data_IF_726836588929
#
_entry.id   IF_726836588929
#
_cell.length_a   1.000
_cell.length_b   1.000
_cell.length_c   1.000
_cell.angle_alpha   90.00
_cell.angle_beta   90.00
_cell.angle_gamma   90.00
#
_symmetry.space_group_name_H-M   'P 1'
#
loop_
_entity.id
_entity.type
_entity.pdbx_description
1 polymer ?
#
# COMPACT_ATOMS: atom_id res chain seq x y z
N UNK A 1 35.83 52.80 -26.02
CA UNK A 1 35.80 51.36 -25.31
C UNK A 1 35.13 50.73 -24.25
N UNK A 2 34.28 50.66 -24.00
CA UNK A 2 33.90 49.78 -22.75
C UNK A 2 32.29 49.00 -22.76
N UNK A 3 32.24 47.79 -22.76
CA UNK A 3 30.80 47.39 -22.64
C UNK A 3 30.81 46.08 -23.25
N UNK A 4 31.34 45.13 -22.26
CA UNK A 4 30.77 44.10 -22.34
C UNK A 4 31.33 42.60 -21.18
N UNK A 5 30.90 43.60 -20.19
CA UNK A 5 31.03 43.04 -18.75
C UNK A 5 29.65 42.81 -18.14
N UNK A 6 28.99 42.86 -17.98
CA UNK A 6 27.66 42.80 -17.38
C UNK A 6 27.05 41.58 -17.88
N UNK A 7 26.81 41.00 -19.28
CA UNK A 7 26.09 39.37 -19.60
C UNK A 7 26.50 38.75 -18.64
N UNK A 8 27.86 38.09 -18.57
CA UNK A 8 28.26 37.16 -18.56
C UNK A 8 27.76 36.48 -16.84
N UNK A 9 27.39 37.61 -16.04
CA UNK A 9 27.15 37.65 -14.44
C UNK A 9 25.62 36.96 -14.59
N UNK A 10 25.07 37.25 -15.11
CA UNK A 10 23.41 37.15 -15.31
C UNK A 10 23.23 35.74 -15.33
N UNK A 11 23.99 34.96 -16.81
CA UNK A 11 23.93 33.90 -17.12
C UNK A 11 24.20 32.56 -16.19
N UNK A 12 25.17 32.83 -15.29
CA UNK A 12 25.39 31.88 -14.03
C UNK A 12 24.79 31.82 -13.51
N UNK A 13 23.81 32.99 -12.55
CA UNK A 13 23.36 32.73 -11.66
C UNK A 13 22.21 32.22 -12.24
N UNK A 14 21.49 32.37 -13.55
CA UNK A 14 20.39 31.65 -13.62
C UNK A 14 20.59 30.11 -13.71
N UNK A 15 21.63 29.46 -13.91
CA UNK A 15 22.31 28.32 -13.90
C UNK A 15 22.86 27.58 -12.45
N UNK A 16 23.02 28.62 -11.70
CA UNK A 16 23.13 28.30 -10.36
C UNK A 16 21.51 28.43 -9.54
N UNK A 17 20.89 29.06 -9.97
CA UNK A 17 19.26 28.85 -9.45
C UNK A 17 17.87 27.40 -9.87
N UNK A 18 18.80 27.09 -11.34
CA UNK A 18 17.95 26.41 -12.05
C UNK A 18 18.65 24.70 -11.14
N UNK A 19 19.87 24.47 -11.06
CA UNK A 19 20.43 23.57 -10.16
C UNK A 19 20.08 23.36 -8.40
N UNK A 20 20.06 24.57 -7.90
CA UNK A 20 19.22 24.21 -6.64
C UNK A 20 17.89 23.97 -6.51
N UNK A 21 17.08 24.58 -7.32
CA UNK A 21 15.64 24.48 -7.69
C UNK A 21 15.16 22.51 -8.05
N UNK A 22 16.12 21.96 -9.36
CA UNK A 22 16.37 20.48 -9.51
C UNK A 22 16.78 19.66 -8.69
N UNK A 23 18.15 20.36 -7.64
CA UNK A 23 18.39 19.62 -6.64
C UNK A 23 17.29 19.34 -5.61
N UNK A 24 16.38 20.34 -5.24
CA UNK A 24 15.05 20.37 -4.23
C UNK A 24 13.64 19.31 -4.56
N UNK A 25 13.20 19.54 -6.05
CA UNK A 25 12.63 18.68 -7.05
C UNK A 25 13.08 16.98 -6.87
N UNK A 26 14.30 16.85 -6.98
CA UNK A 26 14.68 15.55 -6.22
C UNK A 26 14.68 14.65 -5.51
N UNK A 27 15.09 16.13 -4.30
CA UNK A 27 15.21 15.78 -2.85
C UNK A 27 13.87 15.77 -2.28
N UNK A 28 12.80 16.57 -2.73
CA UNK A 28 11.21 16.38 -2.33
C UNK A 28 10.72 15.31 -2.68
N UNK A 29 11.07 14.57 -4.67
CA UNK A 29 10.61 13.64 -4.90
C UNK A 29 11.14 12.39 -4.08
N UNK A 30 12.22 12.41 -3.56
CA UNK A 30 12.87 11.28 -3.15
C UNK A 30 12.28 10.84 -1.73
N UNK A 31 12.24 12.07 -0.81
CA UNK A 31 11.42 11.49 0.27
C UNK A 31 9.62 11.86 0.64
N UNK A 32 9.47 12.34 -0.41
CA UNK A 32 7.68 12.28 -0.74
C UNK A 32 6.92 11.26 -1.30
N UNK A 33 8.04 10.48 -2.31
CA UNK A 33 7.60 9.86 -3.11
C UNK A 33 7.88 8.20 -3.28
N UNK A 34 9.05 8.10 -1.90
CA UNK A 34 9.55 6.45 -2.11
C UNK A 34 8.97 5.74 -0.99
N UNK A 35 8.15 6.32 0.01
CA UNK A 35 7.06 5.18 0.74
C UNK A 35 6.12 4.77 0.56
N UNK A 36 5.94 5.71 -0.89
CA UNK A 36 4.14 5.16 -1.47
C UNK A 36 4.02 4.20 -3.31
N UNK A 37 5.25 3.83 -3.00
CA UNK A 37 5.85 2.72 -4.18
C UNK A 37 5.56 1.68 -3.83
N UNK A 38 4.99 0.99 -3.09
CA UNK A 38 4.23 -0.76 -2.54
C UNK A 38 2.97 -0.95 -3.18
N UNK A 39 1.87 0.32 -3.22
CA UNK A 39 0.54 0.41 -3.02
C UNK A 39 -0.04 0.82 -4.32
N UNK A 40 0.70 1.66 -5.40
CA UNK A 40 -0.27 2.21 -6.76
C UNK A 40 1.17 2.62 -7.71
N UNK A 41 0.74 1.71 -8.31
CA UNK A 41 1.53 1.64 -10.11
C UNK A 41 0.78 0.48 -11.26
N UNK A 42 -0.62 1.14 -11.12
CA UNK A 42 -1.44 0.48 -12.45
C UNK A 42 -2.32 1.61 -12.72
N UNK A 43 -1.62 2.37 -13.02
CA UNK A 43 -2.81 3.61 -13.61
C UNK A 43 -2.45 3.27 -15.19
N UNK A 44 -3.62 2.25 -15.87
CA UNK A 44 -4.04 1.73 -17.36
C UNK A 44 -5.06 1.89 -17.73
N UNK A 45 -5.64 2.47 -18.98
CA UNK A 45 -7.08 2.59 -19.19
C UNK A 45 -8.41 2.12 -19.02
N UNK A 46 -8.84 2.05 -18.34
CA UNK A 46 -10.15 2.01 -18.23
C UNK A 46 -10.77 0.67 -18.59
N UNK A 47 -9.96 -0.06 -18.27
CA UNK A 47 -10.13 -1.91 -18.92
C UNK A 47 -11.01 -2.55 -17.35
N UNK A 48 -12.20 -2.85 -18.43
CA UNK A 48 -13.00 -3.64 -17.61
C UNK A 48 -12.94 -5.23 -17.35
N UNK A 49 -11.49 -5.30 -17.42
CA UNK A 49 -11.65 -6.87 -17.39
C UNK A 49 -10.99 -7.40 -15.64
N UNK A 50 -11.68 -8.30 -15.00
CA UNK A 50 -11.76 -8.80 -14.05
C UNK A 50 -9.90 -9.35 -13.94
N UNK A 51 -9.61 -9.49 -12.78
CA UNK A 51 -8.18 -9.98 -12.93
C UNK A 51 -7.96 -11.21 -12.19
N UNK A 52 -7.88 -12.51 -12.66
CA UNK A 52 -7.37 -13.42 -12.36
C UNK A 52 -6.54 -13.63 -11.08
N UNK A 53 -6.37 -14.54 -10.18
CA UNK A 53 -5.94 -14.86 -8.99
C UNK A 53 -4.17 -15.28 -9.94
N UNK A 54 -3.09 -14.51 -9.34
CA UNK A 54 -2.00 -14.18 -9.65
C UNK A 54 -1.43 -16.45 -9.39
N UNK A 55 0.03 -16.77 -10.03
CA UNK A 55 0.00 -18.00 -10.31
C UNK A 55 0.88 -18.14 -8.94
N UNK A 56 1.46 -17.25 -8.24
CA UNK A 56 1.66 -17.18 -6.54
C UNK A 56 1.04 -17.33 -5.35
N UNK A 57 -0.23 -16.59 -5.53
CA UNK A 57 -1.64 -16.78 -5.13
C UNK A 57 -2.29 -18.34 -5.00
N UNK A 58 -2.38 -18.51 -6.37
CA UNK A 58 -2.89 -20.06 -6.50
C UNK A 58 -1.75 -21.41 -6.21
N UNK A 59 -0.50 -20.95 -6.20
CA UNK A 59 0.26 -22.01 -5.68
C UNK A 59 0.30 -22.11 -4.22
N UNK A 60 0.28 -21.06 -3.88
CA UNK A 60 0.33 -21.14 -2.00
C UNK A 60 -1.20 -21.61 -1.62
N UNK A 61 -2.19 -21.35 -2.21
CA UNK A 61 -3.58 -21.89 -2.07
C UNK A 61 -4.03 -23.17 -2.08
N UNK A 62 -3.38 -23.72 -3.07
CA UNK A 62 -3.56 -25.17 -3.38
C UNK A 62 -3.20 -25.89 -2.39
N UNK A 63 -2.06 -26.15 -1.85
CA UNK A 63 -1.71 -26.81 -0.65
C UNK A 63 -2.46 -26.81 0.40
N UNK A 64 -2.94 -25.41 0.72
CA UNK A 64 -3.78 -25.42 1.98
C UNK A 64 -5.04 -26.39 2.18
N UNK A 65 -5.65 -25.84 0.77
CA UNK A 65 -6.79 -26.70 0.58
C UNK A 65 -6.01 -28.66 0.81
N UNK A 66 -5.22 -28.71 0.17
CA UNK A 66 -4.54 -30.05 -0.28
C UNK A 66 -5.03 -30.41 1.61
N UNK A 67 -4.18 -30.14 2.38
CA UNK A 67 -4.02 -30.28 4.19
C UNK A 67 -5.24 -30.37 4.48
N UNK A 68 -6.30 -29.42 4.42
CA UNK A 68 -7.45 -29.18 5.08
C UNK A 68 -8.59 -30.39 4.51
N UNK A 69 -8.74 -30.78 2.93
CA UNK A 69 -8.83 -32.34 2.75
C UNK A 69 -8.30 -33.57 3.23
N UNK A 70 -7.11 -33.61 3.67
CA UNK A 70 -6.58 -34.62 4.19
C UNK A 70 -7.20 -35.07 5.85
N UNK A 71 -7.48 -33.36 6.39
CA UNK A 71 -8.19 -33.20 7.62
C UNK A 71 -9.52 -33.66 7.85
N UNK A 72 -10.31 -32.84 6.94
CA UNK A 72 -11.87 -32.95 6.89
C UNK A 72 -12.09 -33.88 5.90
N UNK A 73 -11.92 -34.50 4.87
CA UNK A 73 -12.82 -35.12 4.31
C UNK A 73 -13.86 -34.24 3.05
N UNK A 74 -13.70 -33.15 3.33
CA UNK A 74 -14.10 -32.24 2.19
C UNK A 74 -13.39 -31.41 1.35
N UNK A 75 -13.71 -31.45 -0.03
CA UNK A 75 -12.72 -30.78 -1.22
C UNK A 75 -13.44 -29.05 -1.07
N UNK A 76 -12.20 -28.39 -0.90
CA UNK A 76 -12.21 -26.80 -0.97
C UNK A 76 -12.30 -26.83 -2.13
N UNK A 77 -12.68 -25.29 -3.37
CA UNK A 77 -12.29 -24.82 -3.91
C UNK A 77 -12.62 -23.13 -4.35
N UNK A 78 -13.07 -22.61 -5.33
CA UNK A 78 -12.99 -21.30 -5.80
C UNK A 78 -13.13 -21.46 -7.13
N UNK A 79 -14.10 -20.85 -7.74
CA UNK A 79 -14.47 -19.92 -8.93
C UNK A 79 -14.72 -18.83 -9.00
N UNK A 80 -14.02 -17.73 -9.94
CA UNK A 80 -13.91 -16.02 -9.86
C UNK A 80 -14.61 -16.27 -11.46
N UNK A 81 -15.71 -15.13 -11.65
CA UNK A 81 -16.14 -15.06 -13.17
C UNK A 81 -15.75 -13.55 -13.41
N UNK A 82 -15.56 -13.42 -14.37
CA UNK A 82 -15.75 -11.67 -15.24
C UNK A 82 -17.65 -11.88 -15.65
N UNK A 83 -18.14 -11.49 -14.88
CA UNK A 83 -20.03 -11.42 -14.90
C UNK A 83 -20.71 -12.74 -14.93
N UNK A 84 -20.29 -13.03 -16.28
CA UNK A 84 -20.85 -14.44 -16.74
C UNK A 84 -20.07 -15.21 -17.06
N UNK A 85 -18.56 -14.90 -17.36
CA UNK A 85 -17.34 -15.77 -17.87
C UNK A 85 -16.73 -16.23 -17.10
N UNK A 86 -16.02 -17.37 -17.00
CA UNK A 86 -15.41 -17.83 -15.94
C UNK A 86 -14.05 -17.75 -16.16
N UNK A 87 -13.46 -17.11 -15.12
CA UNK A 87 -12.01 -16.54 -15.53
C UNK A 87 -10.85 -17.50 -14.59
N UNK A 88 -11.33 -17.98 -13.39
CA UNK A 88 -10.48 -18.79 -13.08
C UNK A 88 -11.31 -19.82 -11.76
N UNK A 89 -11.01 -21.13 -12.15
CA UNK A 89 -11.37 -22.17 -11.37
C UNK A 89 -9.96 -22.96 -10.22
N UNK A 90 -10.19 -23.30 -9.08
CA UNK A 90 -9.10 -24.35 -8.82
C UNK A 90 -9.54 -24.87 -7.34
N UNK A 91 -8.96 -25.78 -6.98
CA UNK A 91 -9.33 -26.64 -5.75
C UNK A 91 -8.10 -27.42 -4.95
N UNK A 92 -8.09 -28.18 -3.86
CA UNK A 92 -7.57 -29.00 -2.91
C UNK A 92 -7.06 -29.90 -4.11
N UNK A 93 -7.41 -29.98 -5.51
CA UNK A 93 -7.09 -31.23 -6.44
C UNK A 93 -5.95 -30.49 -7.43
N UNK A 94 -5.79 -28.92 -7.76
CA UNK A 94 -4.57 -28.62 -7.97
C UNK A 94 -5.22 -27.16 -8.41
N UNK A 95 -4.74 -26.39 -9.17
CA UNK A 95 -5.07 -25.00 -10.52
C UNK A 95 -5.99 -25.52 -11.21
N UNK A 96 -7.17 -25.02 -11.84
CA UNK A 96 -7.89 -25.10 -13.37
C UNK A 96 -8.69 -26.72 -13.02
N UNK A 97 -8.44 -27.12 -11.50
CA UNK A 97 -9.31 -27.64 -11.29
C UNK A 97 -10.57 -27.65 -10.48
N UNK A 98 -11.87 -27.79 -10.66
CA UNK A 98 -12.80 -28.01 -10.03
C UNK A 98 -13.60 -28.92 -9.47
N UNK A 99 -14.29 -28.56 -8.45
CA UNK A 99 -14.10 -29.29 -6.72
C UNK A 99 -15.82 -29.64 -7.75
N UNK A 100 -16.41 -29.20 -8.05
CA UNK A 100 -17.86 -29.37 -8.40
C UNK A 100 -17.94 -30.59 -9.65
N UNK A 101 -17.05 -29.96 -10.50
CA UNK A 101 -17.38 -31.13 -12.04
C UNK A 101 -16.15 -32.45 -11.65
N UNK A 102 -15.04 -32.41 -10.69
CA UNK A 102 -14.67 -33.70 -10.44
C UNK A 102 -15.02 -34.98 -9.51
N UNK A 103 -15.00 -36.15 -10.20
CA UNK A 103 -15.68 -37.07 -9.07
C UNK A 103 -14.80 -37.83 -8.18
N UNK A 104 -13.60 -37.17 -8.00
CA UNK A 104 -12.52 -37.48 -7.15
C UNK A 104 -13.07 -36.43 -5.60
N UNK A 105 -14.21 -35.06 -5.96
CA UNK A 105 -14.86 -34.44 -4.42
C UNK A 105 -16.33 -34.58 -4.78
N UNK A 106 -16.76 -36.08 -4.26
CA UNK A 106 -17.96 -36.22 -4.05
C UNK A 106 -19.21 -35.23 -3.18
N UNK A 107 -18.09 -34.98 -2.09
CA UNK A 107 -18.38 -33.93 -0.86
C UNK A 107 -17.46 -32.92 -0.86
N UNK A 108 -18.00 -31.36 -1.27
CA UNK A 108 -17.40 -30.01 -1.37
C UNK A 108 -18.33 -29.17 -0.81
N UNK A 109 -17.35 -27.70 -1.16
CA UNK A 109 -17.92 -26.21 -1.07
C UNK A 109 -16.90 -25.67 -1.67
N UNK A 110 -17.40 -24.87 -2.27
CA UNK A 110 -16.88 -23.82 -3.56
C UNK A 110 -16.91 -22.30 -3.25
N UNK A 111 -16.21 -21.61 -3.23
CA UNK A 111 -16.26 -19.82 -3.10
C UNK A 111 -16.58 -19.53 -4.53
N UNK A 112 -17.70 -18.98 -4.53
CA UNK A 112 -18.42 -18.24 -6.16
C UNK A 112 -17.88 -16.84 -6.03
N UNK A 113 -17.41 -16.14 -6.98
CA UNK A 113 -17.06 -14.70 -7.13
C UNK A 113 -17.98 -14.18 -8.61
N UNK A 114 -18.46 -13.55 -8.67
CA UNK A 114 -18.72 -12.79 -10.45
C UNK A 114 -18.76 -11.05 -9.51
N UNK A 115 -17.04 -10.65 -10.34
CA UNK A 115 -17.23 -9.28 -10.38
C UNK A 115 -17.77 -8.50 -11.61
N UNK A 116 -18.05 -7.29 -11.41
CA UNK A 116 -18.43 -6.62 -12.87
C UNK A 116 -17.86 -5.21 -12.80
N UNK A 117 -16.99 -4.77 -13.56
CA UNK A 117 -16.43 -3.70 -13.57
C UNK A 117 -17.07 -2.62 -14.35
N UNK A 118 -17.24 -1.59 -14.36
CA UNK A 118 -18.11 -0.55 -15.43
C UNK A 118 -17.01 -0.01 -16.22
N UNK A 119 -17.54 0.96 -17.11
CA UNK A 119 -16.76 1.41 -18.41
C UNK A 119 -16.45 3.28 -17.05
N UNK A 120 -15.35 3.67 -16.84
CA UNK A 120 -15.34 4.61 -16.17
C UNK A 120 -15.97 5.88 -17.01
N UNK A 121 -17.07 5.99 -17.83
CA UNK A 121 -17.83 6.75 -18.27
C UNK A 121 -19.21 6.57 -18.06
N UNK A 122 -19.03 5.61 -16.99
CA UNK A 122 -20.65 4.85 -16.51
C UNK A 122 -20.81 5.56 -15.44
N UNK A 123 -22.19 5.89 -15.10
CA UNK A 123 -23.16 6.21 -13.61
C UNK A 123 -23.30 5.01 -13.01
N UNK A 124 -22.65 4.10 -13.39
CA UNK A 124 -22.87 2.93 -12.68
C UNK A 124 -21.78 2.55 -11.76
N UNK A 125 -21.93 1.74 -10.70
CA UNK A 125 -21.00 1.78 -10.04
C UNK A 125 -20.40 -0.06 -9.99
N UNK A 126 -18.78 0.03 -10.03
CA UNK A 126 -18.28 -1.91 -10.01
C UNK A 126 -19.10 -2.79 -9.12
N UNK A 127 -19.61 -3.93 -9.29
CA UNK A 127 -20.04 -4.80 -8.31
C UNK A 127 -19.32 -6.17 -8.24
N UNK A 128 -19.48 -6.34 -7.18
CA UNK A 128 -18.76 -8.10 -6.81
C UNK A 128 -20.45 -8.73 -5.94
N UNK A 129 -20.63 -9.97 -6.43
CA UNK A 129 -21.80 -11.09 -6.17
C UNK A 129 -20.86 -12.21 -5.29
N UNK A 130 -20.48 -12.69 -4.22
CA UNK A 130 -20.02 -13.45 -3.52
C UNK A 130 -21.08 -14.72 -2.97
N UNK A 131 -20.97 -16.11 -3.24
CA UNK A 131 -21.65 -17.58 -2.61
C UNK A 131 -20.73 -18.23 -2.35
N UNK A 132 -21.32 -19.25 -1.49
CA UNK A 132 -20.38 -20.73 -0.94
C UNK A 132 -21.70 -21.23 -1.39
N UNK A 133 -21.31 -22.21 -2.59
CA UNK A 133 -21.68 -23.70 -2.21
C UNK A 133 -21.68 -24.34 -2.24
N UNK A 134 -22.15 -25.83 -2.33
CA UNK A 134 -21.59 -26.96 -2.05
C UNK A 134 -22.54 -27.92 -2.43
N UNK A 135 -21.41 -29.78 -2.25
CA UNK A 135 -22.24 -30.41 -3.08
C UNK A 135 -23.89 -30.77 -2.06
N UNK A 136 -24.47 -31.63 -2.87
CA UNK A 136 -25.94 -32.16 -3.00
C UNK A 136 -26.31 -32.38 -1.52
N UNK A 137 -25.18 -33.26 -1.25
CA UNK A 137 -25.30 -33.62 0.30
C UNK A 137 -25.10 -32.73 1.96
N UNK A 138 -25.00 -31.15 1.29
CA UNK A 138 -24.76 -30.35 2.47
C UNK A 138 -26.36 -29.45 2.18
N UNK A 139 -26.48 -29.19 3.26
CA UNK A 139 -27.75 -28.27 3.52
C UNK A 139 -27.25 -26.80 2.86
N UNK A 140 -28.40 -25.98 2.21
CA UNK A 140 -27.92 -24.94 1.86
C UNK A 140 -28.14 -24.06 3.38
N UNK A 141 -28.49 -24.27 3.69
CA UNK A 141 -28.65 -23.69 5.35
C UNK A 141 -27.33 -23.82 6.25
N UNK A 142 -26.73 -24.58 6.12
CA UNK A 142 -25.40 -25.02 6.60
C UNK A 142 -24.00 -23.81 5.86
N UNK A 143 -24.84 -23.42 4.54
CA UNK A 143 -23.78 -22.93 3.75
C UNK A 143 -23.81 -21.43 3.89
N UNK A 144 -25.24 -20.93 4.27
CA UNK A 144 -25.30 -19.89 4.18
C UNK A 144 -24.54 -18.86 5.75
N UNK A 145 -24.25 -19.63 6.32
CA UNK A 145 -23.57 -19.17 8.06
C UNK A 145 -21.91 -18.90 7.15
N UNK A 146 -21.25 -20.06 6.58
CA UNK A 146 -20.00 -19.93 5.79
C UNK A 146 -19.97 -18.51 4.96
N UNK A 147 -21.20 -18.35 4.17
CA UNK A 147 -21.08 -17.42 3.27
C UNK A 147 -21.10 -15.74 4.06
N UNK A 148 -21.59 -16.04 5.63
CA UNK A 148 -21.81 -14.43 5.48
C UNK A 148 -20.51 -14.34 6.98
N UNK A 149 -19.84 -15.94 7.23
CA UNK A 149 -18.87 -15.61 8.12
C UNK A 149 -17.67 -15.05 7.02
N UNK A 150 -17.25 -14.97 5.77
CA UNK A 150 -16.21 -14.40 4.73
C UNK A 150 -16.08 -12.82 5.02
N UNK A 151 -17.35 -12.13 5.56
CA UNK A 151 -17.39 -10.59 5.85
C UNK A 151 -16.48 -10.35 7.06
N UNK A 152 -16.57 -11.37 8.39
CA UNK A 152 -15.98 -10.96 9.11
C UNK A 152 -14.34 -11.08 9.28
N UNK A 153 -13.47 -11.85 7.86
CA UNK A 153 -12.64 -11.60 7.49
C UNK A 153 -12.01 -10.31 6.44
N UNK A 154 -12.93 -10.05 6.60
CA UNK A 154 -13.41 -8.17 5.42
C UNK A 154 -12.89 -8.59 3.61
N UNK A 155 -14.10 -10.06 3.83
CA UNK A 155 -14.12 -10.45 2.39
C UNK A 155 -15.27 -10.41 2.25
N UNK A 156 -15.56 -9.06 1.86
CA UNK A 156 -17.42 -8.84 1.16
C UNK A 156 -16.76 -8.66 0.07
N UNK A 157 -18.17 -7.57 -0.53
CA UNK A 157 -17.95 -7.22 -1.94
C UNK A 157 -16.86 -5.84 -2.90
N UNK A 158 -16.53 -4.98 -1.49
CA UNK A 158 -15.25 -4.13 -1.88
C UNK A 158 -14.35 -4.64 -2.22
N UNK A 159 -13.78 -5.96 -1.55
CA UNK A 159 -12.51 -6.23 -1.35
C UNK A 159 -12.30 -7.34 -2.82
N UNK A 160 -13.43 -7.79 -2.89
CA UNK A 160 -13.57 -8.52 -4.57
C UNK A 160 -13.31 -7.59 -5.44
N UNK A 161 -14.16 -6.49 -5.50
CA UNK A 161 -14.35 -4.97 -6.55
C UNK A 161 -12.50 -4.76 -6.31
N UNK A 162 -12.19 -4.73 -5.15
CA UNK A 162 -10.42 -3.62 -5.24
C UNK A 162 -9.32 -5.29 -5.87
N UNK A 163 -9.72 -6.34 -5.12
CA UNK A 163 -8.57 -7.23 -5.76
C UNK A 163 -9.06 -8.57 -5.92
N UNK A 164 -9.84 -8.67 -6.65
CA UNK A 164 -10.72 -10.09 -7.12
C UNK A 164 -9.88 -11.09 -6.78
N UNK A 165 -8.89 -11.08 -7.42
CA UNK A 165 -7.71 -12.73 -7.48
C UNK A 165 -7.12 -12.89 -5.89
N UNK A 166 -6.63 -11.90 -5.42
CA UNK A 166 -6.42 -12.32 -4.05
C UNK A 166 -7.42 -12.54 -3.00
N UNK A 167 -8.70 -11.79 -3.02
CA UNK A 167 -9.38 -11.79 -2.07
C UNK A 167 -10.43 -13.36 -2.41
N UNK A 168 -10.56 -13.75 -3.72
CA UNK A 168 -10.96 -15.37 -4.05
C UNK A 168 -10.11 -16.62 -3.33
N UNK A 169 -8.91 -16.16 -3.50
CA UNK A 169 -7.81 -17.51 -2.86
C UNK A 169 -7.61 -17.02 -1.61
N UNK A 170 -7.88 -15.98 -0.79
CA UNK A 170 -8.12 -16.00 0.53
C UNK A 170 -9.00 -16.36 1.47
N UNK A 171 -10.55 -15.97 0.65
CA UNK A 171 -11.61 -16.65 0.85
C UNK A 171 -11.82 -18.14 0.66
N UNK A 172 -11.03 -18.95 -0.17
CA UNK A 172 -11.26 -20.25 0.08
C UNK A 172 -10.06 -20.66 0.77
N UNK A 173 -9.15 -20.22 1.33
CA UNK A 173 -8.02 -20.85 2.42
C UNK A 173 -8.93 -20.44 3.87
N UNK A 174 -10.45 -19.77 3.92
CA UNK A 174 -10.97 -19.43 5.09
C UNK A 174 -11.72 -20.43 5.62
N UNK A 175 -12.57 -21.16 4.60
CA UNK A 175 -13.43 -21.94 3.65
C UNK A 175 -13.23 -23.58 4.84
N UNK A 176 -12.05 -23.90 5.20
CA UNK A 176 -12.15 -25.16 5.88
C UNK A 176 -12.31 -24.69 7.17
N UNK A 177 -12.26 -23.10 7.84
CA UNK A 177 -12.26 -23.08 9.20
C UNK A 177 -13.93 -22.73 9.74
N UNK A 178 -14.51 -22.17 8.85
CA UNK A 178 -15.78 -21.96 8.63
C UNK A 178 -16.31 -23.21 8.59
N UNK A 179 -16.28 -24.24 7.86
CA UNK A 179 -17.05 -25.16 7.09
C UNK A 179 -16.76 -26.31 9.15
N UNK A 180 -15.47 -25.98 9.73
CA UNK A 180 -15.74 -26.66 10.97
C UNK A 180 -15.99 -25.83 12.26
N UNK A 181 -16.58 -24.27 12.20
CA UNK A 181 -17.33 -23.37 13.19
C UNK A 181 -18.78 -23.72 13.26
N UNK A 182 -19.25 -24.17 11.67
CA UNK A 182 -20.96 -24.76 11.72
C UNK A 182 -20.97 -26.57 11.90
N UNK A 183 -19.90 -27.16 12.24
CA UNK A 183 -19.96 -28.62 12.34
C UNK A 183 -20.19 -29.04 10.97
N UNK A 184 -19.92 -28.86 10.17
CA UNK A 184 -19.61 -29.34 8.69
C UNK A 184 -18.82 -30.22 8.82
N UNK A 185 -17.56 -30.02 9.23
CA UNK A 185 -15.90 -31.13 9.56
C UNK A 185 -15.54 -30.56 10.65
N UNK A 186 -14.75 -31.59 10.66
CA UNK A 186 -14.03 -31.66 11.84
C UNK A 186 -12.68 -30.36 12.43
N UNK A 187 -12.53 -29.69 12.92
CA UNK A 187 -11.49 -28.60 13.25
C UNK A 187 -10.06 -29.32 12.54
N UNK A 188 -9.89 -28.68 11.74
CA UNK A 188 -8.34 -29.39 10.66
C UNK A 188 -7.39 -29.90 12.36
N UNK A 189 -6.58 -30.68 11.93
CA UNK A 189 -5.85 -31.27 13.11
C UNK A 189 -4.33 -29.91 13.24
N UNK A 190 -4.27 -29.87 14.16
CA UNK A 190 -3.27 -28.68 14.22
C UNK A 190 -2.14 -29.76 14.66
N UNK A 191 -0.63 -29.87 14.11
CA UNK A 191 0.36 -30.93 14.10
C UNK A 191 0.14 -30.40 16.00
N UNK A 192 0.22 -31.73 16.43
CA UNK A 192 0.44 -31.25 18.18
C UNK A 192 2.00 -31.15 18.39
N UNK A 193 2.48 -30.08 19.16
CA UNK A 193 4.19 -29.57 18.90
C UNK A 193 4.42 -30.76 20.04
N UNK A 194 5.36 -31.44 19.71
CA UNK A 194 5.91 -32.11 20.58
C UNK A 194 5.92 -31.61 21.80
N UNK A 195 5.00 -32.08 22.92
CA UNK A 195 4.99 -31.59 24.02
C UNK A 195 6.60 -31.63 24.86
N UNK A 196 7.26 -30.14 25.55
CA UNK A 196 8.53 -29.89 25.33
C UNK A 196 8.80 -31.36 26.53
N UNK A 197 10.00 -31.97 26.25
CA UNK A 197 10.05 -32.66 27.43
C UNK A 197 11.26 -31.82 27.75
N UNK A 198 11.21 -31.43 29.02
CA UNK A 198 11.99 -30.28 29.59
C UNK A 198 11.01 -29.34 30.63
N UNK A 199 11.96 -28.75 31.11
CA UNK A 199 11.10 -27.38 32.30
C UNK A 199 11.39 -26.63 31.45
N UNK A 200 10.38 -25.48 30.70
CA UNK A 200 10.70 -24.49 30.04
C UNK A 200 11.45 -23.43 30.06
N UNK A 201 12.55 -23.02 29.03
CA UNK A 201 13.58 -22.27 30.29
C UNK A 201 12.68 -20.88 30.17
N UNK A 202 13.46 -19.99 31.09
CA UNK A 202 12.50 -18.86 31.58
C UNK A 202 12.70 -17.76 29.98
N UNK A 203 11.58 -17.35 29.55
CA UNK A 203 11.70 -16.54 28.55
C UNK A 203 12.67 -15.53 28.68
N UNK A 204 13.67 -15.15 28.00
CA UNK A 204 14.61 -13.92 28.07
C UNK A 204 13.77 -12.63 28.30
N UNK A 205 14.38 -11.85 29.48
CA UNK A 205 13.50 -10.74 29.35
C UNK A 205 13.10 -9.66 28.54
N UNK A 206 11.10 -9.42 28.59
CA UNK A 206 11.05 -8.63 27.18
C UNK A 206 11.80 -7.55 26.80
N UNK A 207 12.77 -7.96 25.54
CA UNK A 207 13.43 -6.59 25.22
C UNK A 207 12.68 -5.75 24.91
N UNK A 208 13.11 -4.48 25.16
CA UNK A 208 12.77 -3.21 24.79
C UNK A 208 11.61 -2.58 23.86
N UNK A 209 10.85 -3.75 23.34
CA UNK A 209 10.09 -3.29 22.09
C UNK A 209 9.78 -2.10 21.39
N UNK A 210 9.50 -0.82 22.24
CA UNK A 210 9.57 0.33 22.09
C UNK A 210 9.86 1.33 20.78
N UNK A 211 11.29 0.46 20.31
CA UNK A 211 11.53 0.86 19.11
C UNK A 211 11.33 0.03 18.15
N UNK A 212 10.29 -0.63 17.93
CA UNK A 212 9.95 -1.33 16.84
C UNK A 212 8.37 -0.65 17.11
N UNK A 213 8.13 -0.84 18.16
CA UNK A 213 6.25 -0.45 17.82
C UNK A 213 6.24 1.41 17.61
N UNK A 214 8.06 1.88 18.10
CA UNK A 214 6.80 3.51 17.45
C UNK A 214 7.92 3.67 16.70
N UNK A 215 8.31 2.65 16.25
CA UNK A 215 9.56 2.99 14.49
C UNK A 215 9.12 4.27 13.68
N UNK A 216 7.91 4.06 13.74
CA UNK A 216 7.28 5.16 12.69
C UNK A 216 6.74 6.66 13.01
N UNK A 217 6.50 6.52 14.13
CA UNK A 217 6.21 7.87 14.95
C UNK A 217 7.68 8.56 15.28
N UNK A 218 9.25 8.17 15.83
CA UNK A 218 10.39 8.14 15.75
C UNK A 218 11.30 8.91 14.39
N UNK A 219 10.68 8.19 13.34
CA UNK A 219 10.97 8.95 11.51
C UNK A 219 10.06 9.99 11.65
N UNK A 220 8.54 10.15 11.99
CA UNK A 220 7.79 11.58 11.69
C UNK A 220 8.52 12.22 12.49
N UNK A 221 9.21 12.03 13.60
CA UNK A 221 9.65 13.56 14.68
C UNK A 221 11.02 13.67 13.84
N UNK A 222 11.48 12.83 13.72
CA UNK A 222 12.84 12.96 12.80
C UNK A 222 12.91 14.12 11.70
N UNK A 223 12.13 13.85 11.00
CA UNK A 223 11.73 14.51 9.73
C UNK A 223 11.26 15.83 9.56
N UNK A 224 10.21 15.78 10.98
CA UNK A 224 9.52 17.17 11.30
C UNK A 224 10.68 18.19 11.90
N UNK A 225 11.63 17.54 12.59
CA UNK A 225 12.76 18.22 12.90
C UNK A 225 13.59 18.92 11.87
N UNK A 226 14.16 17.87 10.88
CA UNK A 226 14.74 18.23 9.91
C UNK A 226 14.16 19.32 9.29
N UNK A 227 12.84 19.26 8.57
CA UNK A 227 11.90 20.22 8.26
C UNK A 227 12.49 21.73 8.98
N UNK A 228 12.27 21.86 10.17
CA UNK A 228 12.08 22.82 10.53
C UNK A 228 13.67 23.44 10.86
N UNK A 229 14.53 22.50 11.12
CA UNK A 229 15.90 23.41 11.47
C UNK A 229 16.29 23.70 10.05
N UNK A 230 16.08 22.96 8.99
CA UNK A 230 15.73 23.53 7.42
C UNK A 230 15.27 25.49 7.12
N UNK A 231 13.78 25.24 7.41
CA UNK A 231 13.55 26.86 7.90
C UNK A 231 14.34 27.81 8.55
N UNK A 232 14.46 27.31 9.55
CA UNK A 232 15.36 27.93 10.66
C UNK A 232 16.79 28.53 9.56
N UNK A 233 17.19 27.56 9.09
CA UNK A 233 18.53 28.25 8.89
C UNK A 233 18.71 29.18 7.46
N UNK A 234 17.18 28.84 6.58
CA UNK A 234 16.94 29.89 5.40
C UNK A 234 16.20 30.92 6.03
N UNK A 235 15.85 30.61 6.94
CA UNK A 235 15.27 32.34 7.70
C UNK A 235 16.72 33.18 8.07
N UNK A 236 17.09 32.44 8.81
CA UNK A 236 19.07 33.11 9.21
C UNK A 236 19.55 33.75 8.16
N UNK A 237 19.70 32.76 6.95
CA UNK A 237 20.66 32.95 5.89
C UNK A 237 19.88 34.53 5.08
N UNK A 238 18.57 34.23 5.15
CA UNK A 238 17.62 35.51 4.38
C UNK A 238 17.94 36.64 5.25
N UNK A 239 18.01 37.10 6.66
CA UNK A 239 17.99 37.73 7.63
C UNK A 239 19.37 38.69 7.49
N UNK A 240 20.62 37.44 7.00
CA UNK A 240 22.05 38.01 7.09
C UNK A 240 22.19 38.80 5.41
N UNK A 241 21.30 38.43 4.52
CA UNK A 241 21.63 38.77 3.60
C UNK A 241 20.97 40.41 3.65
N UNK A 242 19.69 40.43 3.90
CA UNK A 242 19.21 41.58 4.37
C UNK A 242 19.81 42.98 4.84
N UNK A 243 20.87 42.27 5.77
CA UNK A 243 21.68 43.29 6.81
C UNK A 243 22.54 43.65 6.35
N UNK A 244 23.36 42.47 5.00
CA UNK A 244 24.45 42.70 4.29
C UNK A 244 24.01 43.85 2.81
N UNK A 245 22.85 44.18 2.75
CA UNK A 245 21.88 44.82 2.07
C UNK A 245 21.86 46.09 2.04
N UNK A 246 21.87 47.18 3.77
CA UNK A 246 21.60 47.97 3.79
C UNK A 246 22.77 49.05 4.16
N UNK A 247 23.64 49.37 3.18
CA UNK A 247 24.15 50.27 3.14
C UNK A 247 24.21 51.33 3.28
N UNK A 248 24.05 52.94 3.87
CA UNK A 248 23.33 53.67 4.08
C UNK A 248 23.58 54.68 2.37
N UNK A 249 23.10 54.98 2.04
CA UNK A 249 23.30 55.57 0.31
C UNK A 249 23.60 57.50 1.46
N UNK A 250 24.61 57.16 1.35
CA UNK A 250 25.68 58.54 1.54
C UNK A 250 24.84 59.71 0.65
N UNK A 251 24.23 60.79 0.83
CA UNK A 251 23.81 61.56 -0.15
C UNK A 251 24.60 62.54 0.25
N UNK A 252 25.35 63.34 -1.13
CA UNK A 252 26.34 64.51 -1.02
C UNK A 252 25.09 66.20 -1.10
N UNK A 253 24.86 66.70 -0.31
CA UNK A 253 24.06 67.46 -0.57
C UNK A 253 23.80 68.44 0.88
N UNK A 254 24.98 68.75 1.37
CA UNK A 254 24.61 70.19 2.54
C UNK A 254 25.61 71.10 2.61
N UNK A 255 25.16 72.30 2.16
CA UNK A 255 26.20 73.34 2.17
C UNK A 255 25.47 74.14 3.51
N UNK A 256 26.98 74.71 4.14
CA UNK A 256 26.93 75.80 4.75
C UNK A 256 28.60 76.20 4.83
N UNK A 257 29.02 76.89 4.43
CA UNK A 257 28.35 78.51 5.24
C UNK A 257 29.78 79.35 5.83
N UNK A 258 30.81 79.83 5.29
CA UNK A 258 30.49 81.42 6.55
C UNK A 258 32.66 81.17 6.33
N UNK A 259 33.12 82.08 5.92
CA UNK A 259 34.26 83.30 6.55
C UNK A 259 35.67 82.39 7.02
N UNK A 260 36.95 83.20 6.54
CA UNK A 260 37.62 84.44 6.68
C UNK A 260 38.38 84.72 5.10
N UNK A 261 38.26 86.24 4.95
CA UNK A 261 39.62 86.22 4.37
C UNK A 261 40.79 86.52 5.57
N UNK A 262 42.24 86.54 5.18
CA UNK A 262 42.52 87.59 5.37
C UNK A 262 43.74 88.41 4.17
N UNK A 263 43.93 89.68 4.27
CA UNK A 263 44.56 90.65 3.74
C UNK A 263 46.12 90.47 3.85
N UNK A 264 47.17 90.61 2.72
CA UNK A 264 48.88 90.88 2.86
C UNK A 264 49.11 92.04 1.85
N UNK A 265 49.92 92.76 2.12
CA UNK A 265 50.67 93.44 1.33
C UNK A 265 51.21 93.52 -0.08
#
# INVERSE_FOLDING_TARGET
MAGTRAAVGAEDKAKEKRRTLMAWVIVLGLFVGVPCVIGFVTADDGDTDVPTPTAEQRDATVPLLASAFEGQGICYGWRLYDWSTEISVGSNLGDRTSVRDDPRCPRWIEVSAAVRYTSASSESSDSASIGVDGSPDIDPADLYPIAAGLDRFGLGADAFVDEPGWAITRATTVLPLLAAEVGLAAPVPTAADPAPTGTPAPLPSAGNDLLRDRKGWLFTAAALLLVAALLVGVGVRGRRRQRRGVGPAQRPGAVTGSSRTPEAA
#
